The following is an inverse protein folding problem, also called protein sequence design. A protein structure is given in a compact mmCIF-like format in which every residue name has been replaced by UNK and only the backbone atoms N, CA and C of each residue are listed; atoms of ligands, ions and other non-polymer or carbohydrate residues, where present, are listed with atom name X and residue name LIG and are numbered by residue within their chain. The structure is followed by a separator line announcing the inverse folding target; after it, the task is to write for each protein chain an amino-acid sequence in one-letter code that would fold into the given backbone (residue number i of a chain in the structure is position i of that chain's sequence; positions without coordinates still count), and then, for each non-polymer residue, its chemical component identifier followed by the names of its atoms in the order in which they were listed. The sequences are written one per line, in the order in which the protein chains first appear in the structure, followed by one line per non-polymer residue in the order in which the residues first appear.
data_IF_550844265985
#
_entry.id   IF_550844265985
#
_cell.length_a   1.000
_cell.length_b   1.000
_cell.length_c   1.000
_cell.angle_alpha   90.00
_cell.angle_beta   90.00
_cell.angle_gamma   90.00
#
_symmetry.space_group_name_H-M   'P 1'
#
loop_
_entity.id
_entity.type
_entity.pdbx_description
1 polymer ?
#
# COMPACT_ATOMS: atom_id res chain seq x y z
N UNK A 1 4.62 -21.74 -5.57
CA UNK A 1 5.62 -21.46 -6.10
C UNK A 1 7.06 -20.77 -4.97
N UNK A 2 7.99 -20.61 -5.43
CA UNK A 2 9.73 -20.28 -4.79
C UNK A 2 9.01 -18.40 -4.21
N UNK A 3 9.02 -17.63 -3.11
CA UNK A 3 8.84 -16.88 -2.65
C UNK A 3 10.15 -16.04 -2.43
N UNK A 4 10.98 -15.93 -4.04
CA UNK A 4 12.27 -15.46 -4.25
C UNK A 4 12.41 -14.32 -4.90
N UNK A 5 13.09 -13.24 -4.78
CA UNK A 5 13.41 -11.68 -5.35
C UNK A 5 14.83 -12.10 -6.24
N UNK A 6 14.80 -12.49 -7.25
CA UNK A 6 15.83 -12.03 -8.36
C UNK A 6 16.70 -11.38 -8.66
N UNK A 7 16.77 -10.44 -7.43
CA UNK A 7 17.64 -9.20 -7.43
C UNK A 7 18.96 -9.51 -7.76
N UNK A 8 19.66 -10.23 -7.48
CA UNK A 8 20.66 -10.60 -7.60
C UNK A 8 20.76 -11.14 -8.75
N UNK A 9 20.26 -12.02 -9.25
CA UNK A 9 20.73 -13.27 -10.11
C UNK A 9 19.66 -12.66 -11.52
N UNK A 10 20.42 -11.20 -12.17
CA UNK A 10 20.24 -10.49 -13.15
C UNK A 10 20.38 -10.87 -14.38
N UNK A 11 21.27 -12.74 -15.12
CA UNK A 11 21.14 -13.67 -15.89
C UNK A 11 19.77 -13.94 -15.93
N UNK A 12 19.47 -14.70 -14.93
CA UNK A 12 18.49 -15.38 -14.45
C UNK A 12 16.79 -14.78 -15.02
N UNK A 13 16.91 -13.44 -14.05
CA UNK A 13 15.91 -12.72 -14.09
C UNK A 13 15.65 -12.27 -15.75
N UNK A 14 16.60 -11.94 -16.41
CA UNK A 14 16.62 -11.55 -18.05
C UNK A 14 15.68 -12.33 -18.83
N UNK A 15 16.51 -13.99 -18.21
CA UNK A 15 15.09 -14.80 -19.10
C UNK A 15 13.84 -14.90 -18.91
N UNK A 16 14.09 -14.67 -17.88
CA UNK A 16 12.16 -14.21 -17.10
C UNK A 16 11.36 -13.41 -17.99
N UNK A 17 12.07 -12.44 -17.81
CA UNK A 17 11.28 -11.37 -18.14
C UNK A 17 11.29 -11.20 -19.94
N UNK A 18 12.01 -11.84 -20.44
CA UNK A 18 12.15 -12.05 -22.16
C UNK A 18 11.00 -12.60 -22.27
N UNK A 19 9.64 -13.60 -21.26
CA UNK A 19 8.64 -14.47 -21.71
C UNK A 19 7.74 -13.31 -21.30
N UNK A 20 7.74 -12.94 -20.04
CA UNK A 20 6.95 -12.57 -19.10
C UNK A 20 5.76 -11.06 -19.89
N UNK A 21 4.66 -11.33 -19.68
CA UNK A 21 3.68 -10.02 -19.30
C UNK A 21 3.97 -9.24 -18.43
N UNK A 22 4.26 -9.66 -17.15
CA UNK A 22 4.72 -8.72 -16.49
C UNK A 22 6.12 -8.20 -15.77
N UNK A 23 6.75 -7.58 -16.50
CA UNK A 23 8.55 -7.22 -16.44
C UNK A 23 8.55 -6.37 -15.10
N UNK A 24 7.74 -5.73 -14.53
CA UNK A 24 7.63 -4.66 -13.39
C UNK A 24 8.29 -5.39 -12.12
N UNK A 25 7.97 -6.49 -12.23
CA UNK A 25 8.58 -7.55 -10.50
C UNK A 25 9.54 -8.32 -11.15
N UNK A 26 10.64 -8.79 -9.77
CA UNK A 26 11.51 -9.21 -9.92
C UNK A 26 11.07 -10.34 -8.74
N UNK A 27 9.99 -11.24 -8.19
CA UNK A 27 9.28 -12.04 -8.03
C UNK A 27 9.27 -12.97 -8.81
N UNK A 28 9.76 -14.23 -8.36
CA UNK A 28 9.42 -15.97 -9.21
C UNK A 28 7.95 -16.30 -8.93
N UNK A 29 7.53 -15.75 -8.03
CA UNK A 29 6.32 -16.75 -7.92
C UNK A 29 4.91 -15.96 -8.84
N UNK A 30 5.50 -14.78 -9.68
CA UNK A 30 4.58 -14.18 -10.27
C UNK A 30 5.08 -14.72 -11.69
N UNK A 31 5.79 -15.07 -12.02
CA UNK A 31 6.05 -15.33 -13.12
C UNK A 31 5.77 -17.19 -13.23
N UNK A 32 5.47 -17.59 -12.07
CA UNK A 32 4.76 -19.07 -11.83
C UNK A 32 3.62 -18.67 -12.16
N UNK A 33 2.80 -17.77 -11.82
CA UNK A 33 1.72 -17.37 -11.77
C UNK A 33 1.30 -17.34 -13.52
N UNK A 34 2.31 -16.55 -14.35
CA UNK A 34 1.85 -16.43 -15.70
C UNK A 34 1.76 -17.98 -16.07
N UNK A 35 3.11 -18.03 -16.22
CA UNK A 35 3.33 -20.06 -16.64
C UNK A 35 2.13 -20.83 -16.78
N UNK A 36 2.25 -20.75 -15.25
CA UNK A 36 0.66 -21.51 -14.81
C UNK A 36 -0.30 -21.27 -15.60
N UNK A 37 -1.03 -20.46 -16.13
CA UNK A 37 -2.16 -19.54 -16.67
C UNK A 37 -1.92 -20.09 -17.91
N UNK A 38 -0.87 -20.24 -18.56
CA UNK A 38 -0.47 -20.65 -20.05
C UNK A 38 -0.79 -22.01 -20.50
N UNK A 39 -0.36 -22.97 -19.53
CA UNK A 39 -0.57 -24.02 -19.82
C UNK A 39 -1.83 -24.92 -18.59
N UNK A 40 -2.66 -24.34 -17.57
CA UNK A 40 -3.40 -24.69 -17.12
C UNK A 40 -4.78 -24.32 -17.26
N UNK A 41 -5.80 -25.40 -16.78
CA UNK A 41 -6.89 -24.95 -17.34
C UNK A 41 -7.67 -24.42 -15.84
N UNK A 42 -6.88 -24.77 -14.98
CA UNK A 42 -7.70 -24.16 -13.59
C UNK A 42 -5.98 -24.26 -13.24
N UNK A 43 -5.75 -22.69 -12.09
CA UNK A 43 -4.68 -22.98 -12.00
C UNK A 43 -4.92 -22.42 -9.96
N UNK A 44 -4.44 -23.34 -8.98
CA UNK A 44 -4.50 -22.73 -7.67
C UNK A 44 -3.24 -23.11 -7.53
N UNK A 45 -2.93 -21.49 -6.40
CA UNK A 45 -1.51 -20.98 -5.99
C UNK A 45 -1.60 -20.54 -4.74
N UNK A 46 -0.69 -20.70 -3.49
CA UNK A 46 -0.78 -19.92 -2.33
C UNK A 46 0.44 -19.20 -3.06
N UNK A 47 0.62 -17.84 -2.63
CA UNK A 47 1.16 -16.97 -2.87
C UNK A 47 1.50 -16.18 -1.61
N UNK A 48 2.47 -14.61 -1.52
CA UNK A 48 2.27 -13.81 -0.29
C UNK A 48 1.18 -12.94 -1.12
N UNK A 49 0.35 -12.12 0.29
CA UNK A 49 -0.76 -11.28 0.18
C UNK A 49 -0.67 -9.92 -0.41
N UNK A 50 0.91 -9.59 -0.87
CA UNK A 50 1.24 -8.70 -1.70
C UNK A 50 0.81 -9.39 -2.75
N UNK A 51 0.69 -9.86 -3.51
CA UNK A 51 0.10 -9.86 -4.79
C UNK A 51 -1.28 -9.36 -5.01
N UNK A 52 -2.11 -9.17 -4.09
CA UNK A 52 -3.63 -8.53 -4.26
C UNK A 52 -3.54 -6.90 -4.29
N UNK A 53 -2.07 -6.03 -3.83
CA UNK A 53 -1.91 -4.52 -3.27
C UNK A 53 -1.17 -4.18 -3.64
N UNK A 54 0.54 -4.92 -3.69
CA UNK A 54 1.90 -4.29 -4.13
C UNK A 54 2.13 -4.14 -5.65
N UNK A 55 2.37 -2.45 -5.79
CA UNK A 55 2.77 -1.51 -7.17
C UNK A 55 3.11 -3.10 -7.96
N UNK A 56 4.05 -3.73 -8.16
CA UNK A 56 5.04 -4.66 -8.75
C UNK A 56 4.13 -5.47 -9.35
N UNK A 57 2.98 -5.97 -8.83
CA UNK A 57 2.04 -7.05 -9.38
C UNK A 57 0.78 -6.36 -10.14
N UNK A 58 0.87 -5.28 -10.51
CA UNK A 58 -0.38 -4.57 -11.02
C UNK A 58 -0.97 -5.26 -12.23
N UNK A 59 0.61 -5.60 -13.10
CA UNK A 59 0.04 -6.38 -14.54
C UNK A 59 -0.15 -7.83 -13.97
N UNK A 60 0.56 -8.74 -13.26
CA UNK A 60 0.23 -9.98 -12.70
C UNK A 60 -1.32 -9.89 -12.60
N UNK A 61 -1.68 -9.08 -11.81
CA UNK A 61 -3.55 -8.53 -11.51
C UNK A 61 -4.39 -8.77 -12.70
N UNK A 62 -3.97 -7.39 -13.51
CA UNK A 62 -4.47 -7.68 -14.87
C UNK A 62 -4.76 -8.72 -16.03
N UNK A 63 -3.80 -9.44 -16.07
CA UNK A 63 -3.63 -10.79 -16.27
C UNK A 63 -4.50 -11.61 -16.12
N UNK A 64 -4.41 -11.89 -14.52
CA UNK A 64 -5.29 -12.74 -13.61
C UNK A 64 -7.22 -12.11 -13.89
N UNK A 65 -7.20 -10.84 -13.56
CA UNK A 65 -8.62 -10.21 -13.68
C UNK A 65 -9.49 -10.47 -15.22
N UNK A 66 -8.41 -10.70 -16.50
CA UNK A 66 -9.20 -11.35 -17.45
C UNK A 66 -10.19 -12.52 -17.36
N UNK A 67 -9.80 -13.34 -16.35
CA UNK A 67 -10.08 -14.68 -16.51
C UNK A 67 -10.96 -14.84 -15.02
N UNK A 68 -11.28 -15.96 -15.20
CA UNK A 68 -12.67 -16.10 -14.14
C UNK A 68 -11.13 -16.86 -12.53
N UNK A 69 -11.77 -15.68 -11.71
CA UNK A 69 -10.76 -15.88 -10.13
C UNK A 69 -11.99 -16.08 -9.40
N UNK A 70 -12.11 -17.49 -9.35
CA UNK A 70 -13.16 -18.23 -9.10
C UNK A 70 -13.14 -18.40 -7.32
N UNK A 71 -12.07 -18.44 -6.62
CA UNK A 71 -11.89 -19.04 -5.39
C UNK A 71 -10.65 -17.67 -4.56
N UNK A 72 -10.50 -17.03 -3.35
CA UNK A 72 -9.39 -16.40 -3.27
C UNK A 72 -9.47 -16.83 -1.92
N UNK A 73 -8.55 -17.74 -1.15
CA UNK A 73 -8.71 -17.88 -0.06
C UNK A 73 -7.24 -16.72 1.18
N UNK A 74 -8.07 -16.60 1.96
CA UNK A 74 -6.68 -15.50 2.93
C UNK A 74 -6.53 -16.10 4.31
N UNK A 75 -5.33 -16.26 3.95
CA UNK A 75 -4.83 -17.65 5.31
C UNK A 75 -3.73 -16.35 6.44
N UNK A 76 -4.50 -15.01 6.09
CA UNK A 76 -3.14 -14.22 7.13
C UNK A 76 -2.26 -14.28 6.98
N UNK A 77 -1.39 -14.74 8.37
CA UNK A 77 -0.28 -15.21 8.79
C UNK A 77 -0.43 -17.21 9.19
N UNK A 78 -1.73 -17.32 9.09
CA UNK A 78 -1.92 -18.86 9.22
C UNK A 78 -1.48 -19.93 8.05
N UNK A 79 -0.90 -19.36 6.68
CA UNK A 79 -0.96 -20.08 6.30
C UNK A 79 0.60 -21.11 6.09
N UNK A 80 1.59 -20.76 6.85
CA UNK A 80 2.35 -21.33 7.11
C UNK A 80 3.30 -21.60 8.43
N UNK A 81 3.57 -22.44 9.23
CA UNK A 81 3.81 -22.82 10.83
C UNK A 81 5.40 -21.99 10.60
N UNK A 82 5.51 -21.50 11.72
CA UNK A 82 6.94 -20.56 12.18
C UNK A 82 7.18 -19.46 10.99
N UNK A 83 6.61 -19.02 10.38
CA UNK A 83 6.67 -18.67 9.61
C UNK A 83 5.81 -17.26 9.16
N UNK A 84 6.29 -15.72 9.48
CA UNK A 84 5.02 -14.54 9.46
C UNK A 84 4.95 -13.98 8.43
N UNK A 85 4.64 -14.17 7.45
CA UNK A 85 4.87 -14.13 5.83
C UNK A 85 2.93 -14.11 5.75
N UNK A 86 2.45 -13.57 5.03
CA UNK A 86 1.15 -13.18 4.98
C UNK A 86 0.34 -14.02 3.99
N UNK A 87 -0.53 -14.63 3.28
CA UNK A 87 -0.31 -15.16 2.37
C UNK A 87 -2.07 -15.46 2.08
N UNK A 88 -1.97 -15.74 0.57
CA UNK A 88 -2.98 -15.86 -0.07
C UNK A 88 -3.34 -17.40 -0.96
N UNK A 89 -4.31 -18.01 -0.87
CA UNK A 89 -4.32 -19.03 -2.15
C UNK A 89 -5.72 -18.22 -2.85
N UNK A 90 -5.21 -18.56 -4.13
CA UNK A 90 -6.00 -18.02 -5.49
C UNK A 90 -6.42 -19.42 -5.88
N UNK A 91 -7.78 -19.45 -7.24
CA UNK A 91 -7.93 -20.79 -8.34
C UNK A 91 -8.64 -19.53 -9.32
N UNK A 92 -7.88 -19.62 -10.12
CA UNK A 92 -8.36 -18.79 -11.90
C UNK A 92 -8.49 -20.37 -12.93
N UNK A 93 -9.85 -20.05 -13.42
CA UNK A 93 -9.92 -21.20 -14.11
C UNK A 93 -9.72 -19.94 -15.90
N UNK A 94 -8.80 -20.14 -16.44
CA UNK A 94 -8.31 -19.74 -17.16
C UNK A 94 -8.65 -19.77 -18.78
N UNK A 95 -9.95 -20.45 -18.95
CA UNK A 95 -10.99 -20.74 -20.07
C UNK A 95 -12.46 -20.20 -19.59
N UNK A 96 -12.50 -19.57 -18.47
CA UNK A 96 -14.12 -19.28 -18.25
C UNK A 96 -13.72 -17.30 -18.14
N UNK A 97 -14.40 -16.71 -18.21
CA UNK A 97 -14.42 -15.45 -18.39
C UNK A 97 -15.34 -14.98 -17.01
N UNK A 98 -14.84 -13.64 -16.57
CA UNK A 98 -15.37 -13.32 -15.21
C UNK A 98 -17.06 -13.80 -14.68
N UNK A 99 -17.10 -14.10 -13.09
CA UNK A 99 -18.10 -14.39 -13.17
C UNK A 99 -17.97 -13.76 -11.21
N UNK A 100 -18.64 -14.76 -10.38
CA UNK A 100 -18.73 -14.50 -9.03
C UNK A 100 -16.93 -15.27 -8.45
N UNK A 101 -16.49 -14.25 -7.53
CA UNK A 101 -15.45 -14.86 -6.78
C UNK A 101 -16.30 -14.87 -5.29
N UNK A 102 -15.78 -16.04 -5.02
CA UNK A 102 -16.08 -16.91 -3.38
C UNK A 102 -14.76 -16.46 -2.53
N UNK A 103 -14.57 -15.49 -1.65
CA UNK A 103 -13.17 -14.66 -0.88
C UNK A 103 -13.72 -16.19 0.49
N UNK A 104 -12.70 -16.57 0.80
CA UNK A 104 -12.94 -17.14 2.37
C UNK A 104 -11.55 -16.57 3.51
N UNK A 105 -11.92 -15.89 4.17
CA UNK A 105 -11.12 -15.57 5.03
C UNK A 105 -10.68 -16.35 6.46
N UNK A 106 -9.87 -16.92 6.78
CA UNK A 106 -9.21 -17.44 7.93
C UNK A 106 -8.81 -16.14 9.11
N UNK A 107 -9.09 -14.25 8.52
CA UNK A 107 -8.77 -13.31 9.50
C UNK A 107 -10.25 -13.07 10.12
N UNK A 108 -11.14 -13.02 9.13
CA UNK A 108 -12.48 -12.52 9.57
C UNK A 108 -13.33 -13.77 10.27
N UNK A 109 -13.17 -14.80 9.53
CA UNK A 109 -14.13 -16.44 9.73
C UNK A 109 -14.98 -16.22 8.94
N UNK A 110 -15.21 -15.37 8.12
CA UNK A 110 -15.92 -15.47 7.06
C UNK A 110 -15.84 -16.12 5.38
N UNK A 111 -17.31 -16.47 4.53
CA UNK A 111 -17.31 -16.88 3.60
C UNK A 111 -18.16 -15.85 2.72
N UNK A 112 -17.69 -15.38 1.94
CA UNK A 112 -18.69 -14.17 1.14
C UNK A 112 -18.15 -14.50 -0.67
N UNK A 113 -19.13 -14.16 -1.12
CA UNK A 113 -19.65 -14.60 -2.65
C UNK A 113 -19.70 -13.17 -3.49
N UNK A 114 -19.04 -12.72 -4.17
CA UNK A 114 -19.08 -11.49 -4.63
C UNK A 114 -18.75 -11.65 -6.19
N UNK A 115 -19.39 -10.45 -6.87
CA UNK A 115 -19.04 -10.37 -8.18
C UNK A 115 -17.47 -9.99 -8.53
N UNK A 116 -17.05 -10.72 -9.21
CA UNK A 116 -15.90 -10.40 -9.39
C UNK A 116 -14.93 -8.81 -9.47
N UNK A 117 -15.72 -8.34 -10.74
CA UNK A 117 -15.93 -7.01 -11.15
C UNK A 117 -15.65 -6.36 -9.82
N UNK A 118 -16.82 -6.14 -8.95
CA UNK A 118 -16.92 -5.56 -7.95
C UNK A 118 -15.57 -5.44 -6.90
N UNK A 119 -14.83 -6.84 -6.73
CA UNK A 119 -14.10 -6.82 -5.81
C UNK A 119 -12.74 -6.35 -6.50
N UNK A 120 -12.76 -6.49 -7.85
CA UNK A 120 -11.23 -6.07 -8.92
C UNK A 120 -12.01 -4.65 -9.42
N UNK A 121 -12.71 -3.91 -9.05
CA UNK A 121 -13.05 -2.59 -9.64
C UNK A 121 -11.50 -1.88 -10.43
N UNK A 122 -11.39 -1.52 -11.74
CA UNK A 122 -10.43 -0.80 -12.21
C UNK A 122 -10.04 0.63 -11.81
N UNK A 123 -11.48 1.48 -11.18
CA UNK A 123 -11.15 2.73 -10.17
C UNK A 123 -10.08 2.21 -9.20
N UNK A 124 -9.73 1.41 -9.12
CA UNK A 124 -9.28 1.33 -7.74
C UNK A 124 -7.78 1.08 -8.08
N UNK A 125 -6.71 1.16 -7.32
CA UNK A 125 -5.27 1.12 -7.70
C UNK A 125 -4.75 -0.64 -7.64
N UNK A 126 -5.86 -1.70 -7.02
CA UNK A 126 -5.47 -3.05 -6.67
C UNK A 126 -6.87 -3.89 -6.47
N UNK A 127 -6.61 -5.01 -6.08
CA UNK A 127 -7.98 -5.93 -5.96
C UNK A 127 -8.37 -5.35 -4.41
N UNK A 128 -9.60 -5.45 -3.99
CA UNK A 128 -10.36 -4.69 -2.55
C UNK A 128 -11.18 -6.22 -2.58
N UNK A 129 -10.85 -7.23 -1.74
CA UNK A 129 -11.35 -8.77 -1.70
C UNK A 129 -12.15 -8.64 -0.63
N UNK A 130 -12.04 -7.42 0.44
CA UNK A 130 -13.12 -7.26 1.94
C UNK A 130 -14.37 -5.87 1.79
N UNK A 131 -14.42 -5.57 0.08
CA UNK A 131 -15.11 -4.70 -0.27
C UNK A 131 -16.52 -4.93 0.02
N UNK A 132 -17.09 -4.04 0.74
CA UNK A 132 -18.41 -3.97 1.34
C UNK A 132 -19.08 -2.75 0.94
N UNK A 133 -20.28 -2.60 1.62
CA UNK A 133 -21.35 -1.40 1.35
C UNK A 133 -20.74 -0.26 2.30
N UNK A 134 -19.92 -1.05 3.58
CA UNK A 134 -19.88 0.47 4.28
C UNK A 134 -18.10 1.10 3.54
N UNK A 135 -17.57 0.51 2.91
CA UNK A 135 -16.59 0.63 2.52
C UNK A 135 -16.75 1.60 1.48
N UNK A 136 -18.00 1.93 0.68
CA UNK A 136 -18.14 2.23 -0.61
C UNK A 136 -18.68 3.62 -0.42
N UNK A 137 -20.11 3.46 0.83
CA UNK A 137 -20.40 4.64 1.95
C UNK A 137 -19.03 5.37 2.30
N UNK A 138 -18.02 5.36 2.47
CA UNK A 138 -16.70 5.97 2.96
C UNK A 138 -16.25 6.59 0.65
N UNK A 139 -15.76 5.61 0.51
CA UNK A 139 -15.30 5.64 -0.88
C UNK A 139 -16.32 6.57 -1.96
N UNK A 140 -17.36 6.56 -1.74
CA UNK A 140 -18.65 7.81 -2.46
C UNK A 140 -18.22 9.03 -1.70
N UNK A 141 -18.00 9.26 -0.90
CA UNK A 141 -18.19 10.58 -0.20
C UNK A 141 -16.44 11.35 -0.39
N UNK A 142 -15.71 11.01 -1.19
CA UNK A 142 -13.88 10.74 -1.09
C UNK A 142 -13.69 11.30 -2.50
N UNK A 143 -13.16 11.89 -2.79
CA UNK A 143 -11.71 12.30 -4.23
C UNK A 143 -10.32 11.60 -3.79
N UNK A 144 -10.64 10.82 -4.64
CA UNK A 144 -9.08 10.07 -4.10
C UNK A 144 -8.14 10.05 -5.98
N UNK A 145 -6.68 9.72 -5.50
CA UNK A 145 -5.53 10.07 -6.16
C UNK A 145 -5.05 11.63 -6.07
N UNK A 146 -5.56 11.95 -4.85
CA UNK A 146 -4.95 13.62 -5.33
C UNK A 146 -3.49 13.65 -4.52
N UNK A 147 -2.73 12.76 -3.97
CA UNK A 147 -1.46 12.61 -3.36
C UNK A 147 -0.22 11.61 -4.30
N UNK A 148 0.84 12.60 -4.34
CA UNK A 148 1.79 11.21 -4.77
C UNK A 148 2.85 11.44 -3.10
N UNK A 149 3.38 10.55 -3.01
CA UNK A 149 4.30 9.78 -1.21
C UNK A 149 5.10 9.87 -2.20
N UNK A 150 6.21 10.47 -1.03
CA UNK A 150 7.72 10.57 -1.10
C UNK A 150 7.89 10.22 0.37
N UNK A 151 9.21 9.03 0.36
CA UNK A 151 9.64 9.05 1.51
C UNK A 151 10.86 8.34 1.66
N UNK A 152 11.72 9.36 2.86
CA UNK A 152 13.14 9.04 3.04
C UNK A 152 13.81 7.61 3.26
N UNK A 153 14.79 7.39 2.94
CA UNK A 153 15.63 6.32 2.53
C UNK A 153 17.11 6.59 3.47
N UNK A 154 17.66 7.80 3.39
CA UNK A 154 18.37 7.89 3.62
C UNK A 154 18.94 8.53 5.57
N UNK A 155 17.82 8.84 5.63
CA UNK A 155 18.35 9.64 7.39
C UNK A 155 17.75 8.08 8.20
N UNK A 156 18.94 8.11 8.67
CA UNK A 156 19.15 7.13 9.46
C UNK A 156 19.58 7.60 11.08
N UNK A 157 19.49 7.30 12.34
CA UNK A 157 19.82 7.28 13.75
C UNK A 157 21.39 7.96 14.04
N UNK A 158 22.27 7.44 12.35
CA UNK A 158 23.59 7.91 13.14
C UNK A 158 23.68 9.04 12.57
N UNK A 159 22.77 9.71 11.20
CA UNK A 159 22.86 10.81 10.54
C UNK A 159 22.34 12.32 11.56
N UNK A 160 20.69 11.60 12.88
CA UNK A 160 20.39 12.40 13.85
C UNK A 160 21.13 12.29 15.19
N UNK A 161 20.52 13.59 15.64
CA UNK A 161 21.14 14.23 16.79
C UNK A 161 20.25 14.48 17.52
N UNK A 162 20.31 14.73 19.08
CA UNK A 162 19.04 15.17 20.28
C UNK A 162 18.88 16.76 20.23
N UNK A 163 19.67 17.24 19.40
CA UNK A 163 19.64 18.53 19.03
C UNK A 163 20.35 19.56 18.28
N UNK A 164 20.01 20.12 17.00
CA UNK A 164 21.06 20.25 15.98
C UNK A 164 19.62 21.51 15.00
N UNK A 165 19.79 22.17 13.97
CA UNK A 165 19.17 23.18 13.49
C UNK A 165 18.09 22.67 12.43
N UNK A 166 17.73 21.50 12.17
CA UNK A 166 16.82 21.36 11.37
C UNK A 166 15.77 19.91 12.16
N UNK A 167 14.82 20.08 12.34
CA UNK A 167 13.77 19.04 13.41
C UNK A 167 13.66 17.90 12.33
N UNK A 168 14.02 16.76 12.40
CA UNK A 168 13.39 15.66 11.79
C UNK A 168 12.18 14.78 12.57
N UNK A 169 11.31 14.91 11.82
CA UNK A 169 9.99 14.81 12.31
C UNK A 169 9.45 13.14 11.99
N UNK A 170 9.47 12.10 13.29
CA UNK A 170 9.26 10.59 12.88
C UNK A 170 7.58 10.21 13.27
N UNK A 171 7.60 8.98 12.44
CA UNK A 171 6.27 8.41 13.10
C UNK A 171 5.38 8.74 14.33
N UNK A 172 6.03 9.00 15.68
CA UNK A 172 5.67 9.30 17.00
C UNK A 172 5.16 10.97 17.16
N UNK A 173 5.80 11.30 16.65
CA UNK A 173 5.51 13.18 15.96
C UNK A 173 4.31 13.22 15.38
N UNK A 174 3.97 12.40 14.15
CA UNK A 174 2.33 13.04 13.59
C UNK A 174 1.08 12.77 14.36
N UNK A 175 0.60 13.87 15.03
CA UNK A 175 -0.63 13.74 15.63
C UNK A 175 -1.88 13.88 14.82
N UNK A 176 -2.87 13.87 15.17
CA UNK A 176 -4.18 14.59 14.23
C UNK A 176 -4.47 15.61 14.25
N UNK A 177 -4.08 16.71 12.77
CA UNK A 177 -3.60 18.31 12.59
C UNK A 177 -2.73 18.77 13.46
N UNK A 178 -1.75 17.83 14.32
CA UNK A 178 -0.37 18.47 14.89
C UNK A 178 0.83 18.01 14.58
N UNK A 179 1.88 18.12 15.47
CA UNK A 179 3.01 18.16 15.69
C UNK A 179 3.11 17.71 17.09
N UNK A 180 3.47 16.44 17.53
CA UNK A 180 3.57 15.98 19.07
C UNK A 180 5.37 16.28 19.35
N UNK A 181 5.53 17.36 20.36
CA UNK A 181 6.63 16.90 20.65
C UNK A 181 6.73 16.01 22.04
N UNK A 182 8.43 15.39 21.53
CA UNK A 182 8.38 14.23 22.57
C UNK A 182 10.11 14.29 23.44
N UNK A 183 10.37 14.94 24.30
CA UNK A 183 10.96 14.91 24.57
C UNK A 183 12.27 13.34 24.41
N UNK A 184 13.65 13.66 24.37
CA UNK A 184 14.16 11.88 24.03
C UNK A 184 13.93 11.41 22.90
N UNK A 185 12.70 11.81 22.17
CA UNK A 185 12.41 11.08 21.08
C UNK A 185 12.72 11.98 19.90
N UNK A 186 12.16 13.39 20.06
CA UNK A 186 12.98 14.00 18.92
C UNK A 186 14.27 14.22 18.40
N UNK A 187 14.54 14.45 17.14
CA UNK A 187 15.81 14.61 16.50
C UNK A 187 15.67 15.27 15.73
N UNK A 188 17.43 15.77 15.31
CA UNK A 188 17.68 16.90 14.37
C UNK A 188 18.83 16.29 13.50
N UNK A 189 18.75 17.42 12.69
CA UNK A 189 20.23 17.69 11.27
C UNK A 189 20.71 19.11 11.70
N UNK A 190 22.04 18.88 11.56
CA UNK A 190 22.99 20.09 11.26
C UNK A 190 22.66 20.24 9.96
N UNK A 191 22.64 19.40 9.23
CA UNK A 191 23.22 19.64 7.55
C UNK A 191 22.45 18.86 6.62
N UNK A 192 21.99 19.39 5.72
CA UNK A 192 20.86 19.06 4.67
C UNK A 192 21.28 18.58 3.24
N UNK A 193 22.57 18.86 3.06
CA UNK A 193 23.79 18.18 1.84
C UNK A 193 23.58 16.53 1.79
N UNK A 194 23.33 16.59 0.37
CA UNK A 194 23.34 15.22 -0.47
C UNK A 194 21.64 14.84 0.30
N UNK A 195 20.56 14.95 1.04
CA UNK A 195 19.49 15.05 1.82
C UNK A 195 18.41 15.11 0.84
N UNK A 196 17.99 14.16 0.04
CA UNK A 196 16.94 14.69 -1.48
C UNK A 196 15.32 15.13 -0.69
N UNK A 197 15.45 15.20 0.39
CA UNK A 197 13.96 15.25 1.63
C UNK A 197 14.46 16.80 1.46
N UNK A 198 15.38 17.42 1.49
CA UNK A 198 15.77 18.65 1.82
C UNK A 198 14.85 19.34 0.72
N UNK A 199 14.55 19.18 0.23
CA UNK A 199 13.53 19.99 -0.89
C UNK A 199 11.65 19.71 -0.26
N UNK A 200 11.93 19.94 0.62
CA UNK A 200 10.34 19.98 1.25
C UNK A 200 10.68 20.92 2.32
N UNK A 201 11.92 21.09 2.93
CA UNK A 201 11.86 22.17 3.97
C UNK A 201 11.08 23.32 4.65
N UNK A 202 10.85 23.90 3.57
CA UNK A 202 9.73 25.31 3.07
C UNK A 202 8.62 25.14 2.24
N UNK A 203 8.50 23.44 1.77
CA UNK A 203 7.37 22.99 0.76
C UNK A 203 5.71 23.51 1.55
N UNK A 204 5.31 24.08 1.23
CA UNK A 204 4.17 24.39 1.22
C UNK A 204 3.00 23.32 1.33
N UNK A 205 1.96 23.07 1.83
CA UNK A 205 0.76 21.69 1.05
C UNK A 205 1.21 20.69 1.35
N UNK A 206 2.19 20.67 1.82
CA UNK A 206 2.43 19.01 2.22
C UNK A 206 2.29 18.04 3.67
N UNK A 207 1.56 17.09 3.15
CA UNK A 207 1.03 16.21 4.05
C UNK A 207 1.70 15.20 5.06
N UNK A 208 2.19 15.30 6.45
CA UNK A 208 2.60 13.73 6.84
C UNK A 208 2.00 12.83 7.05
N UNK A 209 2.02 11.83 6.97
CA UNK A 209 1.64 10.24 7.35
C UNK A 209 2.43 9.30 8.06
N UNK A 210 2.69 8.65 9.24
CA UNK A 210 2.92 7.63 9.89
C UNK A 210 2.81 6.98 8.72
N UNK A 211 4.08 6.34 8.39
CA UNK A 211 4.37 5.23 7.14
C UNK A 211 3.89 3.79 7.89
N UNK A 212 4.26 3.23 8.57
CA UNK A 212 2.94 2.01 8.82
C UNK A 212 1.80 2.88 9.66
N UNK A 213 0.58 2.62 8.94
CA UNK A 213 -0.57 3.59 8.86
C UNK A 213 -1.70 2.31 10.02
N UNK A 214 -1.45 1.95 11.43
CA UNK A 214 -2.70 1.01 11.72
C UNK A 214 -3.94 2.24 11.85
N UNK A 215 -3.51 3.22 12.77
CA UNK A 215 -4.34 3.95 12.88
C UNK A 215 -4.19 5.40 12.11
N UNK A 216 -4.67 5.68 11.09
CA UNK A 216 -4.76 7.12 10.03
C UNK A 216 -4.26 7.92 11.14
N UNK A 217 -3.55 8.77 10.83
CA UNK A 217 -3.82 10.14 11.07
C UNK A 217 -2.56 10.68 10.42
N UNK A 218 -2.66 12.30 10.35
CA UNK A 218 -1.62 13.16 9.30
C UNK A 218 -1.96 14.98 10.01
N UNK A 219 -0.99 15.97 9.70
CA UNK A 219 -0.87 16.93 9.65
C UNK A 219 -0.19 17.62 8.67
N UNK A 220 -0.25 18.65 8.57
CA UNK A 220 0.83 19.59 7.46
C UNK A 220 2.49 19.42 7.80
N UNK A 221 3.05 19.59 6.76
CA UNK A 221 4.34 19.82 7.58
C UNK A 221 4.67 21.04 7.57
N UNK A 222 5.41 21.39 9.01
CA UNK A 222 6.40 22.76 9.47
C UNK A 222 7.01 22.91 8.67
N UNK A 223 7.20 24.64 8.23
CA UNK A 223 8.27 25.08 7.88
C UNK A 223 9.58 24.56 8.90
N UNK A 224 10.87 24.54 8.10
CA UNK A 224 11.71 24.26 8.75
C UNK A 224 12.35 22.67 9.57
N UNK A 225 10.85 21.90 9.03
CA UNK A 225 11.10 20.37 9.52
C UNK A 225 11.01 19.54 8.15
N UNK A 226 11.91 18.78 8.47
CA UNK A 226 11.73 17.20 7.60
C UNK A 226 11.48 16.26 8.43
N UNK A 227 11.33 14.94 7.00
CA UNK A 227 10.70 13.90 7.65
C UNK A 227 12.00 12.16 7.42
N UNK A 228 11.80 11.56 8.48
CA UNK A 228 12.40 10.08 8.17
C UNK A 228 11.49 9.19 7.07
N UNK A 229 12.70 8.12 6.94
CA UNK A 229 11.67 7.08 6.61
C UNK A 229 10.43 6.65 7.13
N UNK A 230 9.98 6.80 8.37
CA UNK A 230 8.83 6.63 9.28
C UNK A 230 7.65 7.47 9.15
N UNK A 231 8.13 8.53 7.98
CA UNK A 231 7.23 9.22 7.76
C UNK A 231 6.89 9.19 6.12
N UNK A 232 5.72 8.62 5.66
CA UNK A 232 5.43 9.72 4.55
C UNK A 232 5.26 11.14 3.81
N UNK A 233 5.80 11.70 3.53
CA UNK A 233 5.08 13.12 2.67
C UNK A 233 4.42 13.37 1.60
N UNK A 234 3.66 13.52 1.56
CA UNK A 234 2.30 13.58 0.83
C UNK A 234 2.34 14.93 0.09
N UNK A 235 2.08 14.71 -1.37
CA UNK A 235 2.18 16.17 -1.92
C UNK A 235 0.89 16.20 -2.89
N UNK A 236 0.23 17.02 -3.21
CA UNK A 236 -0.87 17.10 -3.92
C UNK A 236 -0.19 16.59 -5.27
N UNK A 237 -1.20 15.85 -6.08
CA UNK A 237 -0.47 15.85 -7.82
C UNK A 237 -1.34 16.97 -8.72
N UNK A 238 -2.27 17.24 -8.20
CA UNK A 238 -2.21 18.56 -9.07
C UNK A 238 -2.34 20.14 -8.07
N UNK A 239 -1.53 20.61 -8.55
CA UNK A 239 -1.31 22.09 -7.95
C UNK A 239 -2.47 22.69 -7.61
N UNK A 240 -3.24 22.53 -8.47
CA UNK A 240 -4.77 23.66 -7.80
C UNK A 240 -5.73 23.15 -6.89
N UNK A 241 -5.44 21.36 -6.24
CA UNK A 241 -6.22 21.40 -5.67
C UNK A 241 -5.61 21.70 -4.25
N UNK A 242 -6.41 21.66 -3.64
CA UNK A 242 -6.87 21.88 -1.90
C UNK A 242 -6.87 21.08 -0.54
N UNK A 243 -6.25 20.53 0.30
CA UNK A 243 -6.67 19.96 1.44
C UNK A 243 -6.92 20.92 2.46
N UNK A 244 -7.69 20.85 3.04
CA UNK A 244 -8.04 21.37 4.51
C UNK A 244 -7.49 20.40 5.99
N UNK A 245 -7.90 20.87 6.50
CA UNK A 245 -7.82 20.14 7.92
C UNK A 245 -8.38 19.81 8.31
N UNK A 246 -9.72 19.58 7.81
CA UNK A 246 -11.09 18.86 7.78
C UNK A 246 -10.97 17.31 7.16
N UNK A 247 -10.11 17.68 5.91
CA UNK A 247 -10.03 16.26 5.15
C UNK A 247 -8.85 15.58 5.85
N UNK A 248 -7.50 15.90 6.73
CA UNK A 248 -6.44 15.36 7.61
C UNK A 248 -7.33 14.46 8.78
N UNK A 249 -8.28 15.55 9.55
CA UNK A 249 -9.07 15.30 10.86
C UNK A 249 -10.00 13.88 10.32
N UNK A 250 -10.48 13.67 9.15
CA UNK A 250 -11.35 12.48 8.63
C UNK A 250 -10.41 11.24 8.81
N UNK A 251 -9.16 11.35 8.50
CA UNK A 251 -8.12 10.66 8.48
C UNK A 251 -8.18 10.07 9.90
N UNK A 252 -8.19 10.31 10.83
CA UNK A 252 -8.41 10.35 12.15
C UNK A 252 -9.41 9.39 12.86
N UNK A 253 -10.72 9.27 12.11
CA UNK A 253 -11.67 8.81 12.77
C UNK A 253 -11.91 7.32 12.92
N UNK A 254 -12.48 6.92 13.70
CA UNK A 254 -13.01 4.94 13.09
C UNK A 254 -13.48 4.74 11.90
N UNK A 255 -14.52 5.81 11.23
CA UNK A 255 -14.98 5.31 10.03
C UNK A 255 -14.03 5.28 9.07
N UNK A 256 -12.70 5.96 9.07
CA UNK A 256 -11.59 6.12 8.02
C UNK A 256 -10.50 4.90 8.45
N UNK A 257 -10.23 4.67 9.76
CA UNK A 257 -9.72 3.64 10.44
C UNK A 257 -9.99 2.32 9.59
N UNK A 258 -11.39 2.01 9.55
CA UNK A 258 -12.26 0.87 9.27
C UNK A 258 -12.19 0.90 7.77
N UNK A 259 -12.45 1.97 6.78
CA UNK A 259 -12.42 1.98 5.45
C UNK A 259 -11.16 1.71 5.12
N UNK A 260 -10.25 2.23 5.65
CA UNK A 260 -8.84 2.24 5.62
C UNK A 260 -8.11 1.02 5.41
N UNK A 261 -8.46 0.07 6.71
CA UNK A 261 -8.32 -1.37 6.99
C UNK A 261 -8.79 -2.32 5.37
N UNK A 262 -10.17 -2.24 5.26
CA UNK A 262 -10.56 -2.89 4.20
C UNK A 262 -9.84 -2.68 3.10
N UNK A 263 -9.34 -1.02 2.37
CA UNK A 263 -9.18 -0.63 1.32
C UNK A 263 -7.22 -1.13 1.67
N UNK A 264 -6.78 -1.95 2.42
CA UNK A 264 -5.73 -2.69 2.77
C UNK A 264 -5.78 -4.39 2.93
N UNK A 265 -6.75 -4.27 2.53
CA UNK A 265 -7.29 -6.08 2.30
C UNK A 265 -7.38 -6.65 3.80
N UNK A 266 -7.34 -5.86 5.13
CA UNK A 266 -6.99 -5.95 6.31
C UNK A 266 -5.44 -6.69 6.47
N UNK A 267 -4.15 -6.28 5.94
CA UNK A 267 -3.00 -6.47 5.96
C UNK A 267 -2.41 -6.40 7.18
N UNK A 268 -1.68 -6.78 7.78
CA UNK A 268 -0.92 -6.54 8.94
C UNK A 268 0.60 -6.57 8.91
N UNK A 269 1.09 -6.77 7.81
CA UNK A 269 2.35 -6.65 7.10
C UNK A 269 2.68 -5.71 6.38
N UNK A 270 1.93 -5.37 5.00
CA UNK A 270 1.86 -4.62 4.37
C UNK A 270 0.95 -3.56 4.52
N UNK A 271 1.44 -2.52 5.41
CA UNK A 271 0.54 -1.07 5.65
C UNK A 271 1.34 -0.07 5.31
N UNK A 272 2.86 -0.06 4.87
CA UNK A 272 3.52 0.92 4.27
C UNK A 272 3.02 1.98 3.64
N UNK A 273 2.74 3.12 3.36
CA UNK A 273 2.22 3.91 2.43
C UNK A 273 3.28 3.69 1.09
N UNK A 274 2.49 3.17 0.19
CA UNK A 274 3.06 3.74 -1.05
C UNK A 274 2.56 3.90 -2.56
N UNK A 275 3.08 3.61 -3.64
CA UNK A 275 2.10 4.91 -4.67
C UNK A 275 0.67 4.00 -5.18
N UNK A 276 0.63 2.70 -4.31
CA UNK A 276 -0.89 2.16 -4.26
C UNK A 276 -2.01 2.85 -3.27
N UNK A 277 -1.31 2.19 -2.51
CA UNK A 277 -2.20 2.55 -0.66
C UNK A 277 -2.59 3.85 -0.43
N UNK A 278 -1.66 5.14 -1.37
CA UNK A 278 -1.54 6.87 -0.73
C UNK A 278 -3.04 6.86 -1.74
N UNK A 279 -3.42 6.22 -2.89
CA UNK A 279 -4.59 7.21 -3.49
C UNK A 279 -5.81 6.77 -2.59
N UNK A 280 -5.73 5.93 -1.33
CA UNK A 280 -6.83 6.42 -0.83
C UNK A 280 -6.98 7.46 0.60
N UNK A 281 -5.86 7.63 0.36
CA UNK A 281 -6.25 8.82 1.45
C UNK A 281 -6.19 10.43 0.03
N UNK A 282 -7.35 10.47 0.24
CA UNK A 282 -8.09 11.42 -0.59
C UNK A 282 -8.67 13.09 0.42
N UNK A 283 -9.70 13.66 -0.34
CA UNK A 283 -10.04 14.74 0.11
C UNK A 283 -11.84 14.59 0.18
N UNK A 284 -12.65 15.00 1.04
CA UNK A 284 -14.07 14.77 1.03
C UNK A 284 -14.52 15.46 0.11
N UNK A 285 -15.37 15.33 -1.19
CA UNK A 285 -16.15 15.49 -1.91
C UNK A 285 -17.02 17.07 -0.72
N UNK A 286 -17.30 18.17 -1.14
CA UNK A 286 -17.79 19.05 -1.20
C UNK A 286 -19.55 19.29 -1.45
#
# INVERSE_FOLDING_TARGET
PPYKKLTKEKELLSVYKAEAYNTDTNNIFSFFIEKSMRIGKVVSLIVPKSLINAPEFNKTRQLMSKKRVSHIIDFGEKGFKKVKIETINFVVETQRKSAQTIVESYITEKVVVQQQSYLMDTKFPYWIIYRNEDFDKVADKMEFNVFKAYRDRVITKSLTKGKGQVRVLKSRNIGDNQIIDIPEYDSYVDNLDGLDVSKFLNKTNCVLLPNLTYNPRACFLPKGCIADGSVAILTLANNDEVITKEDLSFYATDKFTKFYAIARNLGTRSLNIDNNSVFFFGKLKG
#
